data_IF_902911033293
#
_entry.id   IF_902911033293
#
_cell.length_a   1.000
_cell.length_b   1.000
_cell.length_c   1.000
_cell.angle_alpha   90.00
_cell.angle_beta   90.00
_cell.angle_gamma   90.00
#
_symmetry.space_group_name_H-M   'P 1'
#
loop_
_entity.id
_entity.type
_entity.pdbx_description
1 polymer ?
#
# COMPACT_ATOMS: atom_id res chain seq x y z
N UNK A 1 20.47 13.64 16.84
CA UNK A 1 18.95 13.54 17.06
C UNK A 1 17.99 14.13 15.69
N UNK A 2 16.93 13.49 14.97
CA UNK A 2 16.35 13.36 14.30
C UNK A 2 14.82 14.80 14.68
N UNK A 3 13.72 13.86 14.86
CA UNK A 3 12.41 14.29 15.38
C UNK A 3 11.79 13.95 16.61
N UNK A 4 11.11 14.30 17.20
CA UNK A 4 10.94 14.18 18.73
C UNK A 4 9.77 12.36 18.89
N UNK A 5 11.37 11.46 18.86
CA UNK A 5 10.39 10.07 18.41
C UNK A 5 9.46 9.60 19.68
N UNK A 6 10.59 9.78 20.76
CA UNK A 6 10.72 9.31 22.23
C UNK A 6 9.66 9.82 22.92
N UNK A 7 8.36 8.90 22.93
CA UNK A 7 7.10 9.29 23.87
C UNK A 7 7.49 8.02 25.22
N UNK A 8 8.11 8.99 26.33
CA UNK A 8 8.37 8.14 27.52
C UNK A 8 7.46 6.76 27.94
N UNK A 9 5.78 7.63 28.30
CA UNK A 9 5.18 6.67 29.14
C UNK A 9 4.37 5.52 27.72
N UNK A 10 5.05 4.79 27.09
CA UNK A 10 4.85 4.50 26.13
C UNK A 10 3.40 3.30 25.80
N UNK A 11 3.87 2.89 27.15
CA UNK A 11 2.72 1.28 27.32
C UNK A 11 1.86 1.89 27.98
N UNK A 12 1.61 2.93 28.60
CA UNK A 12 0.46 3.93 28.98
C UNK A 12 -0.46 4.52 28.09
N UNK A 13 0.39 4.65 26.99
CA UNK A 13 -0.15 5.76 25.85
C UNK A 13 -0.60 4.85 24.45
N UNK A 14 -0.21 3.93 24.22
CA UNK A 14 -0.36 3.12 23.55
C UNK A 14 -1.84 2.49 23.31
N UNK A 15 -2.27 1.70 24.66
CA UNK A 15 -3.53 1.15 24.62
C UNK A 15 -4.77 2.51 24.43
N UNK A 16 -4.83 3.60 25.01
CA UNK A 16 -5.71 4.21 24.77
C UNK A 16 -5.62 5.08 23.08
N UNK A 17 -4.20 5.06 22.66
CA UNK A 17 -4.60 6.05 21.08
C UNK A 17 -4.91 4.81 20.40
N UNK A 18 -4.99 3.45 20.60
CA UNK A 18 -5.52 2.77 19.32
C UNK A 18 -7.18 2.08 19.84
N UNK A 19 -6.78 2.01 21.55
CA UNK A 19 -8.48 1.69 21.72
C UNK A 19 -8.10 -0.19 21.99
N UNK A 20 -7.12 -0.06 22.23
CA UNK A 20 -6.33 -1.77 22.38
C UNK A 20 -7.09 -1.93 23.89
N UNK A 21 -7.53 -1.55 24.57
CA UNK A 21 -8.27 -1.50 26.00
C UNK A 21 -9.99 -1.79 25.47
N UNK A 22 -10.32 -1.77 24.04
CA UNK A 22 -11.84 -2.53 24.13
C UNK A 22 -11.50 -3.52 22.86
N UNK A 23 -10.58 -3.57 22.11
CA UNK A 23 -10.18 -4.21 20.58
C UNK A 23 -8.77 -4.23 20.46
N UNK A 24 -8.52 -5.73 19.98
CA UNK A 24 -7.15 -5.81 19.33
C UNK A 24 -7.11 -6.51 18.37
N UNK A 25 -6.28 -6.90 17.47
CA UNK A 25 -5.01 -5.58 17.13
C UNK A 25 -5.65 -4.72 16.25
N UNK A 26 -4.67 -3.15 16.11
CA UNK A 26 -5.09 -2.30 15.63
C UNK A 26 -5.03 -2.59 14.01
N UNK A 27 -5.45 -1.54 12.99
CA UNK A 27 -5.03 -1.31 11.95
C UNK A 27 -3.53 -0.82 11.78
N UNK A 28 -1.99 -0.42 12.02
CA UNK A 28 -1.28 -0.08 11.81
C UNK A 28 -0.83 -0.23 10.14
N UNK A 29 -0.22 1.20 9.77
CA UNK A 29 0.74 1.12 8.50
C UNK A 29 1.59 1.59 8.30
N UNK A 30 2.83 1.44 7.31
CA UNK A 30 4.03 2.26 6.95
C UNK A 30 3.56 2.95 6.10
N UNK A 31 3.37 4.19 6.44
CA UNK A 31 2.83 5.36 5.63
C UNK A 31 4.31 5.73 4.16
N UNK A 32 5.48 5.12 4.24
CA UNK A 32 6.05 5.36 3.06
C UNK A 32 5.54 4.50 2.00
N UNK A 33 5.34 2.97 2.07
CA UNK A 33 4.75 1.70 1.16
C UNK A 33 3.30 2.78 0.95
N UNK A 34 2.32 3.32 2.03
CA UNK A 34 1.26 3.60 1.94
C UNK A 34 0.92 5.01 0.61
N UNK A 35 2.22 5.80 1.04
CA UNK A 35 2.08 6.79 -0.46
C UNK A 35 2.28 6.82 -1.47
N UNK A 36 3.41 5.95 -1.66
CA UNK A 36 4.36 5.33 -2.70
C UNK A 36 3.30 4.65 -3.70
N UNK A 37 2.36 3.91 -3.15
CA UNK A 37 0.97 2.86 -3.51
C UNK A 37 -0.28 4.42 -4.22
N UNK A 38 -0.74 4.93 -3.16
CA UNK A 38 -1.88 5.58 -3.42
C UNK A 38 -1.78 6.90 -3.98
N UNK A 39 -0.61 7.69 -3.98
CA UNK A 39 -0.45 8.99 -4.51
C UNK A 39 0.28 8.48 -6.09
N UNK A 40 0.06 7.13 -6.63
CA UNK A 40 0.77 5.94 -8.08
C UNK A 40 1.96 7.18 -8.10
N UNK A 41 2.86 6.84 -7.17
CA UNK A 41 4.38 7.51 -7.29
C UNK A 41 5.21 6.39 -7.88
N UNK A 42 5.09 5.16 -7.86
CA UNK A 42 5.50 4.09 -8.31
C UNK A 42 5.18 3.86 -9.65
N UNK A 43 4.20 4.55 -10.65
CA UNK A 43 4.04 4.82 -11.79
C UNK A 43 5.03 5.61 -13.17
N UNK A 44 5.87 5.94 -12.15
CA UNK A 44 6.94 7.09 -12.63
C UNK A 44 8.37 6.90 -11.99
N UNK A 45 8.59 5.49 -11.64
CA UNK A 45 9.70 4.66 -11.14
C UNK A 45 10.78 4.72 -12.12
N UNK A 46 11.75 5.45 -11.10
CA UNK A 46 13.53 4.94 -12.49
C UNK A 46 14.28 3.96 -11.78
N UNK A 47 14.00 3.68 -10.62
CA UNK A 47 15.55 2.90 -10.19
C UNK A 47 15.07 1.37 -10.25
N UNK A 48 16.11 0.71 -10.89
CA UNK A 48 15.51 -0.42 -11.20
C UNK A 48 16.25 -1.32 -10.01
N UNK A 49 15.44 -2.61 -9.70
CA UNK A 49 16.24 -3.30 -8.26
C UNK A 49 17.38 -4.14 -9.39
N UNK A 50 17.93 -4.40 -10.32
CA UNK A 50 19.48 -4.29 -10.44
C UNK A 50 20.62 -3.72 -10.27
N UNK A 51 19.93 -2.50 -10.28
CA UNK A 51 21.08 -1.21 -10.15
C UNK A 51 20.98 -0.89 -8.63
N UNK A 52 20.63 -1.56 -7.64
CA UNK A 52 20.53 -1.88 -6.30
C UNK A 52 21.24 -2.97 -5.56
N UNK A 53 21.24 -3.70 -6.12
CA UNK A 53 21.91 -5.43 -6.25
C UNK A 53 23.05 -5.47 -6.08
N UNK A 54 23.53 -6.40 -5.08
CA UNK A 54 25.21 -6.24 -4.78
C UNK A 54 25.56 -6.99 -6.21
N UNK A 55 27.33 -6.72 -6.52
CA UNK A 55 27.85 -7.42 -7.83
C UNK A 55 27.86 -9.34 -7.75
N UNK A 56 27.29 -9.91 -6.20
CA UNK A 56 27.48 -10.92 -6.45
C UNK A 56 26.28 -11.63 -6.15
N UNK A 57 25.41 -10.87 -6.54
CA UNK A 57 23.34 -11.71 -6.43
C UNK A 57 23.23 -11.47 -8.15
N UNK A 58 22.37 -12.87 -8.31
CA UNK A 58 21.76 -12.99 -9.58
C UNK A 58 20.77 -12.20 -9.56
N UNK A 59 20.95 -11.09 -10.58
CA UNK A 59 19.66 -10.53 -11.27
C UNK A 59 18.16 -11.10 -11.77
N UNK A 60 18.13 -12.11 -12.03
CA UNK A 60 18.02 -12.79 -12.69
C UNK A 60 16.60 -13.34 -11.32
N UNK A 61 16.86 -13.13 -9.85
CA UNK A 61 16.65 -14.15 -9.01
C UNK A 61 15.69 -13.27 -8.23
N UNK A 62 15.91 -11.56 -8.62
CA UNK A 62 15.15 -10.51 -8.31
C UNK A 62 14.33 -9.65 -9.38
N UNK A 63 13.12 -10.44 -10.22
CA UNK A 63 12.47 -9.30 -11.04
C UNK A 63 11.63 -8.36 -10.81
N UNK A 64 10.72 -7.77 -11.51
CA UNK A 64 10.05 -7.20 -11.02
C UNK A 64 10.69 -5.58 -10.61
N UNK A 65 9.86 -4.44 -9.74
CA UNK A 65 9.66 -3.12 -9.78
C UNK A 65 9.84 -3.41 -8.45
N UNK A 66 10.32 -1.76 -7.82
CA UNK A 66 10.33 -1.60 -6.54
C UNK A 66 8.91 -1.91 -5.84
N UNK A 67 7.91 -1.51 -6.20
CA UNK A 67 6.40 -1.76 -5.69
C UNK A 67 6.11 -3.32 -5.57
N UNK A 68 6.78 -4.19 -6.59
CA UNK A 68 6.56 -5.90 -6.79
C UNK A 68 7.15 -6.20 -5.20
N UNK A 69 8.21 -5.80 -4.97
CA UNK A 69 9.01 -6.21 -4.30
C UNK A 69 8.03 -5.93 -2.89
N UNK A 70 7.49 -4.44 -2.65
CA UNK A 70 6.64 -4.21 -1.42
C UNK A 70 5.64 -5.24 -1.54
N UNK A 71 4.92 -5.73 -2.76
CA UNK A 71 3.64 -6.64 -2.69
C UNK A 71 4.06 -7.59 -2.27
N UNK A 72 5.39 -8.36 -2.46
CA UNK A 72 6.04 -9.40 -1.94
C UNK A 72 5.89 -9.29 -0.12
N UNK A 73 6.63 -8.51 0.44
CA UNK A 73 6.80 -8.10 1.58
C UNK A 73 4.94 -8.28 2.38
N UNK A 74 4.30 -7.51 1.89
CA UNK A 74 2.87 -7.84 2.33
C UNK A 74 2.68 -8.78 2.50
N UNK A 75 2.26 -10.01 1.17
CA UNK A 75 1.29 -10.87 1.70
C UNK A 75 1.86 -11.97 1.98
N UNK A 76 3.74 -12.10 2.38
CA UNK A 76 4.11 -12.74 2.89
C UNK A 76 4.25 -12.08 4.91
N UNK A 77 3.49 -11.45 4.88
CA UNK A 77 3.37 -10.66 6.36
C UNK A 77 4.32 -9.81 7.04
N UNK A 78 5.83 -9.46 6.11
CA UNK A 78 6.75 -8.64 6.71
C UNK A 78 6.72 -7.28 6.83
N UNK A 79 5.36 -6.93 5.92
CA UNK A 79 5.06 -5.07 6.01
C UNK A 79 3.10 -5.37 6.11
N UNK A 80 2.33 -4.11 6.53
CA UNK A 80 1.59 -4.20 7.10
C UNK A 80 0.95 -3.61 5.33
N UNK A 81 -0.45 -3.92 5.13
CA UNK A 81 -1.34 -3.28 4.00
C UNK A 81 -2.39 -2.61 4.36
N UNK A 82 -2.50 -1.43 3.55
CA UNK A 82 -3.78 -0.59 3.77
C UNK A 82 -4.37 0.03 2.31
N UNK A 83 -5.45 -0.11 1.98
CA UNK A 83 -6.42 -1.12 2.23
C UNK A 83 -5.68 -2.70 2.33
N UNK A 84 -6.02 -3.74 3.24
CA UNK A 84 -5.81 -4.96 3.68
C UNK A 84 -6.09 -5.88 1.82
N UNK A 85 -7.10 -6.27 1.47
CA UNK A 85 -7.81 -7.07 0.82
C UNK A 85 -8.86 -6.24 -0.56
N UNK A 86 -8.30 -6.93 -1.56
CA UNK A 86 -9.38 -6.46 -2.38
C UNK A 86 -10.98 -6.64 -2.29
N UNK A 87 -11.77 -6.70 -1.39
CA UNK A 87 -12.86 -6.78 -0.68
C UNK A 87 -13.48 -5.97 0.65
N UNK A 88 -14.46 -5.75 0.73
CA UNK A 88 -14.41 -5.32 2.31
C UNK A 88 -14.80 -6.68 3.21
N UNK A 89 -13.95 -6.03 4.33
CA UNK A 89 -13.07 -7.15 5.28
C UNK A 89 -14.46 -7.66 6.02
N UNK A 90 -15.10 -7.09 6.42
CA UNK A 90 -16.62 -7.03 7.49
C UNK A 90 -17.77 -8.09 6.61
N UNK A 91 -17.64 -8.55 5.69
CA UNK A 91 -18.08 -9.38 4.29
C UNK A 91 -17.94 -10.74 4.16
N UNK A 92 -16.44 -10.95 4.89
CA UNK A 92 -16.30 -12.00 4.75
C UNK A 92 -16.03 -13.65 5.79
N UNK A 93 -17.31 -12.58 7.34
CA UNK A 93 -17.69 -13.43 8.23
C UNK A 93 -18.83 -14.53 7.49
N UNK A 94 -19.25 -13.91 7.29
CA UNK A 94 -20.94 -14.11 6.32
C UNK A 94 -21.00 -15.12 5.41
N UNK A 95 -19.43 -14.97 4.28
CA UNK A 95 -19.12 -15.50 3.25
C UNK A 95 -18.55 -17.51 3.95
N UNK A 96 -17.54 -17.01 5.07
CA UNK A 96 -17.09 -18.39 5.93
C UNK A 96 -18.38 -19.20 6.05
N UNK A 97 -19.18 -18.48 7.26
CA UNK A 97 -20.26 -19.02 7.63
C UNK A 97 -21.42 -19.93 6.68
N UNK A 98 -21.37 -19.09 5.60
CA UNK A 98 -22.64 -20.29 4.42
C UNK A 98 -21.62 -20.94 3.68
N UNK A 99 -20.31 -20.82 3.40
CA UNK A 99 -19.58 -21.99 3.11
C UNK A 99 -18.83 -22.87 4.18
N UNK A 100 -19.69 -23.49 5.49
CA UNK A 100 -19.25 -23.65 6.74
C UNK A 100 -17.84 -24.20 7.12
N UNK A 101 -17.45 -22.63 7.17
CA UNK A 101 -15.76 -22.74 7.47
C UNK A 101 -15.73 -21.78 8.42
N UNK A 102 -14.46 -21.75 9.41
CA UNK A 102 -14.15 -20.62 9.89
C UNK A 102 -13.68 -19.67 9.20
N UNK A 103 -13.89 -18.12 9.67
CA UNK A 103 -13.73 -17.02 8.88
C UNK A 103 -11.96 -16.94 8.35
N UNK A 104 -10.93 -17.63 9.19
CA UNK A 104 -9.62 -17.40 9.03
C UNK A 104 -9.33 -18.32 8.17
N UNK A 105 -10.02 -19.41 7.73
CA UNK A 105 -9.81 -21.07 6.89
C UNK A 105 -10.60 -20.67 5.44
N UNK A 106 -11.42 -19.82 5.71
CA UNK A 106 -12.06 -19.45 4.38
C UNK A 106 -11.43 -18.49 3.76
N UNK A 107 -10.52 -17.04 4.54
CA UNK A 107 -9.81 -16.16 4.43
C UNK A 107 -8.20 -16.97 3.61
N UNK A 108 -7.95 -18.15 4.20
CA UNK A 108 -6.85 -18.62 3.66
C UNK A 108 -6.70 -19.12 2.47
N UNK A 109 -8.11 -20.28 2.51
CA UNK A 109 -8.38 -20.92 0.90
C UNK A 109 -8.95 -19.92 0.03
N UNK A 110 -9.20 -18.62 0.35
CA UNK A 110 -9.65 -17.68 -0.96
C UNK A 110 -8.21 -16.85 -1.52
N UNK A 111 -7.65 -16.43 -0.38
CA UNK A 111 -6.19 -16.36 -1.26
C UNK A 111 -5.21 -17.51 -2.16
N UNK A 112 -5.51 -18.37 -1.40
CA UNK A 112 -4.35 -19.49 -2.33
C UNK A 112 -5.35 -19.56 -3.61
N UNK A 113 -6.53 -19.64 -3.50
CA UNK A 113 -7.16 -19.87 -4.81
C UNK A 113 -6.98 -18.92 -5.95
N UNK A 114 -7.22 -17.66 -5.48
CA UNK A 114 -6.70 -16.05 -6.12
C UNK A 114 -8.61 -15.32 -5.94
N UNK A 115 -9.19 -15.81 -5.69
CA UNK A 115 -10.78 -15.63 -5.26
C UNK A 115 -10.77 -14.54 -4.32
N UNK A 116 -9.82 -14.21 -3.85
CA UNK A 116 -9.37 -13.23 -2.45
C UNK A 116 -8.27 -12.68 -3.09
N UNK A 117 -7.49 -11.26 -3.38
CA UNK A 117 -6.19 -10.58 -3.46
C UNK A 117 -6.11 -10.01 -2.03
N UNK A 118 -4.99 -9.60 -2.23
CA UNK A 118 -4.26 -8.19 -1.51
C UNK A 118 -4.74 -7.10 -2.06
N UNK A 119 -4.89 -5.94 -1.43
CA UNK A 119 -5.41 -5.12 -2.53
C UNK A 119 -4.50 -4.24 -2.72
N UNK A 120 -3.55 -4.37 -2.35
CA UNK A 120 -1.73 -3.54 -2.89
C UNK A 120 -1.97 -4.66 -4.38
N UNK A 121 -2.51 -5.67 -4.53
CA UNK A 121 -2.13 -5.95 -5.70
C UNK A 121 -2.92 -5.54 -7.41
N UNK A 122 -3.80 -4.83 -6.70
CA UNK A 122 -4.33 -3.99 -7.63
C UNK A 122 -5.19 -2.43 -7.69
N UNK A 123 -4.21 -1.58 -6.97
CA UNK A 123 -4.12 -0.30 -6.30
C UNK A 123 -5.12 0.91 -6.52
N UNK A 124 -4.79 0.86 -8.18
CA UNK A 124 -5.61 1.59 -9.00
C UNK A 124 -7.21 1.51 -8.93
N UNK A 125 -7.74 -0.18 -8.87
CA UNK A 125 -9.19 0.00 -8.30
C UNK A 125 -9.75 0.50 -7.36
N UNK A 126 -11.00 1.17 -7.84
CA UNK A 126 -11.29 1.80 -7.04
C UNK A 126 -12.12 0.81 -5.74
N UNK A 127 -12.24 0.13 -5.33
CA UNK A 127 -12.58 -0.39 -4.24
C UNK A 127 -10.93 -0.47 -3.33
N UNK A 128 -9.97 -0.55 -3.94
CA UNK A 128 -9.09 -0.15 -3.15
C UNK A 128 -8.22 0.85 -2.76
N UNK A 129 -8.56 1.98 -3.02
CA UNK A 129 -8.26 3.46 -2.65
C UNK A 129 -8.74 3.89 -1.25
N UNK A 130 -8.06 4.61 -0.53
CA UNK A 130 -8.18 5.22 0.66
C UNK A 130 -9.43 6.51 0.54
N UNK A 131 -10.57 6.53 0.96
CA UNK A 131 -11.38 7.32 0.73
C UNK A 131 -11.74 8.27 1.23
N UNK A 132 -11.71 7.93 2.79
CA UNK A 132 -11.33 9.27 3.55
C UNK A 132 -10.01 8.86 4.56
N UNK A 133 -9.73 10.83 4.98
CA UNK A 133 -8.20 10.90 5.37
C UNK A 133 -8.56 12.01 6.20
N UNK A 134 -7.73 11.56 7.74
CA UNK A 134 -7.99 12.65 8.46
C UNK A 134 -6.73 13.24 8.77
N UNK A 135 -6.67 14.46 9.01
CA UNK A 135 -5.24 15.38 8.67
C UNK A 135 -5.34 15.87 9.94
N UNK A 136 -4.51 16.02 11.01
CA UNK A 136 -4.65 16.89 12.31
C UNK A 136 -2.85 16.27 13.02
N UNK A 137 -2.45 17.47 13.21
CA UNK A 137 -1.26 17.91 13.85
C UNK A 137 -0.37 17.67 12.31
N UNK A 138 -0.49 17.83 11.78
CA UNK A 138 0.42 17.60 10.50
C UNK A 138 -0.01 18.39 9.35
N UNK A 139 0.84 18.81 7.95
CA UNK A 139 0.96 19.49 7.29
C UNK A 139 1.25 18.61 6.13
N UNK A 140 0.72 17.86 5.95
CA UNK A 140 0.68 16.54 5.09
C UNK A 140 1.37 17.62 3.68
N UNK A 141 0.28 18.33 2.55
CA UNK A 141 0.67 18.75 1.83
C UNK A 141 1.13 20.01 1.54
N UNK A 142 2.02 20.59 2.53
CA UNK A 142 2.72 21.62 2.68
C UNK A 142 4.27 21.68 2.86
N UNK A 143 4.30 19.78 3.47
CA UNK A 143 5.84 19.83 4.54
C UNK A 143 6.29 18.37 4.34
N UNK A 144 5.55 16.96 4.58
CA UNK A 144 5.96 15.98 4.99
C UNK A 144 5.58 15.54 3.61
N UNK A 145 4.89 16.00 2.66
CA UNK A 145 4.54 14.79 1.57
C UNK A 145 5.67 14.85 0.52
N UNK A 146 6.28 14.15 0.47
CA UNK A 146 7.45 13.77 -0.86
C UNK A 146 6.55 13.59 -2.25
N UNK A 147 6.94 14.28 -3.27
CA UNK A 147 6.20 13.80 -4.45
C UNK A 147 4.84 14.83 -4.22
N UNK A 148 4.94 16.30 -4.30
CA UNK A 148 3.61 16.58 -4.19
C UNK A 148 2.88 16.63 -5.14
N UNK A 149 2.90 16.87 -5.92
CA UNK A 149 2.20 17.42 -7.01
C UNK A 149 1.29 15.55 -8.23
N UNK A 150 2.12 14.61 -7.30
CA UNK A 150 1.01 13.13 -7.37
C UNK A 150 0.47 13.01 -6.30
N UNK A 151 0.42 13.66 -4.96
CA UNK A 151 -0.59 13.71 -4.20
C UNK A 151 -2.09 14.54 -5.17
N UNK A 152 -1.53 15.87 -5.45
CA UNK A 152 -2.46 16.82 -5.99
C UNK A 152 -3.43 16.16 -7.04
N UNK A 153 -2.49 15.17 -7.66
CA UNK A 153 -3.12 14.57 -9.01
C UNK A 153 -3.56 13.70 -8.03
N UNK A 154 -3.11 12.25 -7.91
CA UNK A 154 -3.65 11.07 -7.21
C UNK A 154 -4.65 10.83 -6.39
N UNK A 155 -4.22 11.69 -5.66
CA UNK A 155 -4.99 11.91 -3.80
C UNK A 155 -6.39 12.80 -4.02
N UNK A 156 -6.43 13.97 -4.56
CA UNK A 156 -7.31 15.14 -4.32
C UNK A 156 -8.08 15.27 -5.92
N UNK A 157 -7.41 14.79 -6.59
CA UNK A 157 -7.70 14.95 -8.61
C UNK A 157 -7.64 16.71 -8.95
N UNK A 158 -7.15 17.10 -8.29
CA UNK A 158 -6.94 18.46 -8.91
C UNK A 158 -5.52 18.58 -9.85
N UNK A 159 -5.30 19.76 -10.80
CA UNK A 159 -4.52 20.63 -11.28
C UNK A 159 -2.88 19.99 -10.37
N UNK A 160 -2.05 19.79 -11.72
CA UNK A 160 -0.89 19.68 -10.58
C UNK A 160 0.13 19.87 -12.03
N UNK A 161 1.48 19.90 -11.52
CA UNK A 161 2.92 20.39 -12.21
C UNK A 161 3.61 19.59 -12.71
N UNK A 162 2.98 18.39 -12.35
CA UNK A 162 3.91 16.66 -12.95
C UNK A 162 4.42 17.02 -14.47
N UNK A 163 5.76 17.04 -14.79
CA UNK A 163 6.25 17.43 -16.11
C UNK A 163 6.41 16.10 -16.94
N UNK A 164 7.27 14.83 -16.37
CA UNK A 164 7.49 14.12 -16.62
C UNK A 164 6.21 12.69 -16.99
N UNK A 165 6.62 11.56 -17.79
CA UNK A 165 5.06 10.76 -18.50
C UNK A 165 5.62 9.54 -17.71
N UNK A 166 4.59 9.12 -17.62
CA UNK A 166 4.38 7.55 -16.55
C UNK A 166 5.05 6.06 -17.40
N UNK A 167 5.39 4.67 -16.48
CA UNK A 167 6.01 3.91 -17.07
C UNK A 167 5.83 3.48 -18.53
N UNK A 168 4.46 3.60 -18.38
CA UNK A 168 3.40 3.18 -19.79
C UNK A 168 3.90 3.87 -21.16
N UNK A 169 3.80 5.27 -21.27
CA UNK A 169 4.31 5.93 -22.08
C UNK A 169 5.88 5.80 -22.40
N UNK A 170 6.54 5.22 -21.68
CA UNK A 170 7.68 4.86 -21.91
C UNK A 170 8.71 3.86 -22.60
N UNK A 171 7.62 2.69 -22.38
CA UNK A 171 7.73 0.87 -22.74
C UNK A 171 8.44 0.50 -21.36
N UNK A 172 8.01 1.37 -19.91
CA UNK A 172 8.60 0.97 -19.07
C UNK A 172 9.17 -0.69 -18.39
N UNK A 173 9.85 -0.62 -17.21
CA UNK A 173 9.82 -2.22 -17.08
C UNK A 173 8.50 -2.78 -16.64
N UNK A 174 8.59 -4.13 -16.80
CA UNK A 174 7.03 -4.62 -16.70
C UNK A 174 7.09 -4.92 -15.49
N UNK A 175 5.63 -4.96 -14.69
CA UNK A 175 5.41 -5.51 -13.45
C UNK A 175 4.81 -6.57 -13.47
N UNK A 176 4.98 -7.11 -11.98
CA UNK A 176 4.55 -8.51 -12.18
C UNK A 176 3.78 -9.00 -10.94
N UNK A 177 3.73 -8.16 -10.05
CA UNK A 177 2.85 -8.06 -8.50
C UNK A 177 1.45 -7.67 -9.06
N UNK A 178 2.06 -6.20 -9.30
CA UNK A 178 0.37 -4.91 -9.56
C UNK A 178 0.51 -5.03 -10.50
N UNK A 179 -1.21 -4.95 -11.07
CA UNK A 179 -2.06 -4.36 -12.23
C UNK A 179 -1.56 -3.24 -12.85
N UNK A 180 -0.81 -3.34 -13.92
CA UNK A 180 -0.98 -1.86 -14.73
C UNK A 180 -2.71 -1.76 -15.46
N UNK A 181 -2.89 -0.31 -14.70
CA UNK A 181 -4.07 0.13 -15.84
C UNK A 181 -3.67 1.57 -16.65
N UNK A 182 -3.86 1.65 -17.87
CA UNK A 182 -3.33 2.52 -19.21
C UNK A 182 -3.85 4.14 -18.26
N UNK A 183 -4.78 3.80 -18.11
CA UNK A 183 -5.46 5.30 -17.67
C UNK A 183 -5.36 5.11 -15.89
N UNK A 184 -4.45 5.99 -15.28
CA UNK A 184 -4.58 5.66 -13.70
C UNK A 184 -5.82 6.35 -12.97
N UNK A 185 -6.36 6.44 -11.70
CA UNK A 185 -7.22 6.98 -11.54
C UNK A 185 -6.47 8.53 -11.17
N UNK A 186 -7.51 9.35 -10.97
CA UNK A 186 -7.24 10.70 -10.55
C UNK A 186 -8.53 11.14 -9.50
N UNK A 187 -8.29 11.12 -8.13
CA UNK A 187 -9.20 12.33 -7.00
C UNK A 187 -9.81 10.34 -6.64
#
# INVERSE_FOLDING_TARGET
>A
YVGQEKLRPQTGWTPLAFGLDWQRPPRHMNSTSFFYNHSSQWRYEKLEIKEILSPLAKAEDYPGSLIDFNVRAERMGWLPSAPQLGTNPLRLAKKAEAAGMSTADYAVQQLKSGELAFAAEDPDNAQNFPRNMFIWRSNLLGSSGKGHEYMLKYLLGTRHGIQGKDLGDFGGQKLEEVKWHEEAPEG
#
